data_IF_852459907885
#
_entry.id   IF_852459907885
#
_cell.length_a   1.000
_cell.length_b   1.000
_cell.length_c   1.000
_cell.angle_alpha   90.00
_cell.angle_beta   90.00
_cell.angle_gamma   90.00
#
_symmetry.space_group_name_H-M   'P 1'
#
loop_
_entity.id
_entity.type
_entity.pdbx_description
1 polymer ?
#
# COMPACT_ATOMS: atom_id res chain seq x y z
N UNK A 1 -35.97 -52.94 18.24
CA UNK A 1 -35.73 -52.27 17.19
C UNK A 1 -35.76 -50.80 17.26
N UNK A 2 -35.01 -49.72 17.29
CA UNK A 2 -35.33 -48.48 17.49
C UNK A 2 -34.19 -47.89 16.24
N UNK A 3 -34.11 -47.32 15.46
CA UNK A 3 -33.45 -46.33 14.56
C UNK A 3 -33.09 -44.98 15.01
N UNK A 4 -31.88 -44.83 15.45
CA UNK A 4 -31.67 -43.46 15.38
C UNK A 4 -30.88 -43.02 14.21
N UNK A 5 -31.41 -41.98 13.99
CA UNK A 5 -31.21 -41.01 12.95
C UNK A 5 -30.09 -40.04 12.61
N UNK A 6 -29.04 -40.32 12.28
CA UNK A 6 -27.85 -39.22 12.77
C UNK A 6 -27.72 -38.13 11.63
N UNK A 7 -28.11 -36.75 12.01
CA UNK A 7 -27.66 -36.06 11.17
C UNK A 7 -26.20 -35.65 11.17
N UNK A 8 -26.02 -35.62 9.79
CA UNK A 8 -24.25 -35.07 9.47
C UNK A 8 -24.44 -33.89 9.16
N UNK A 9 -23.90 -33.10 9.38
CA UNK A 9 -23.67 -31.65 8.68
C UNK A 9 -22.65 -31.81 8.31
N UNK A 10 -22.83 -31.35 6.57
CA UNK A 10 -21.67 -31.76 5.72
C UNK A 10 -20.94 -30.67 4.95
N UNK A 11 -19.66 -30.37 6.20
CA UNK A 11 -19.01 -29.03 5.78
C UNK A 11 -18.41 -29.06 4.41
N UNK A 12 -18.90 -28.57 3.57
CA UNK A 12 -18.45 -27.64 2.26
C UNK A 12 -17.18 -27.48 2.55
N UNK A 13 -15.87 -28.47 2.15
CA UNK A 13 -14.49 -28.48 2.54
C UNK A 13 -14.32 -27.66 0.63
N UNK A 14 -14.46 -26.54 0.72
CA UNK A 14 -13.31 -25.57 -0.46
C UNK A 14 -12.05 -25.65 -0.32
N UNK A 15 -11.00 -25.77 -1.21
CA UNK A 15 -9.79 -26.10 -1.30
C UNK A 15 -9.15 -24.57 -0.44
N UNK A 16 -8.36 -24.81 0.21
CA UNK A 16 -7.59 -23.62 1.27
C UNK A 16 -6.24 -23.01 -0.01
N UNK A 17 -6.10 -24.23 -0.79
CA UNK A 17 -4.69 -23.27 -1.73
C UNK A 17 -4.53 -22.45 -2.14
N UNK A 18 -5.90 -21.24 -2.55
CA UNK A 18 -5.82 -20.21 -3.59
C UNK A 18 -5.32 -19.23 -2.69
N UNK A 19 -6.28 -18.80 -1.23
CA UNK A 19 -6.22 -17.86 -0.26
C UNK A 19 -4.78 -17.25 0.16
N UNK A 20 -3.91 -18.28 0.88
CA UNK A 20 -3.04 -18.28 1.52
C UNK A 20 -1.67 -18.09 -0.13
N UNK A 21 -2.26 -18.08 -1.26
CA UNK A 21 -1.55 -17.86 -2.18
C UNK A 21 -0.96 -15.84 -2.36
N UNK A 22 -2.43 -15.18 -1.78
CA UNK A 22 -2.42 -13.79 -2.31
C UNK A 22 -1.96 -13.43 -1.07
N UNK A 23 -1.53 -13.49 0.36
CA UNK A 23 -0.76 -13.28 1.22
C UNK A 23 0.62 -13.33 1.06
N UNK A 24 0.86 -14.49 0.57
CA UNK A 24 2.27 -15.23 0.49
C UNK A 24 3.14 -14.38 -0.79
N UNK A 25 2.02 -13.62 -2.07
CA UNK A 25 2.40 -12.97 -3.13
C UNK A 25 2.63 -12.12 -2.65
N UNK A 26 2.07 -10.91 -1.67
CA UNK A 26 2.12 -9.89 -1.19
C UNK A 26 3.34 -9.83 -0.26
N UNK A 27 3.72 -10.94 0.48
CA UNK A 27 5.02 -11.04 1.61
C UNK A 27 6.16 -10.73 0.83
N UNK A 28 6.11 -10.96 -0.90
CA UNK A 28 7.05 -11.67 -1.68
C UNK A 28 7.81 -9.87 -2.13
N UNK A 29 6.85 -8.95 -1.76
CA UNK A 29 7.50 -7.61 -2.26
C UNK A 29 8.13 -6.99 -1.12
N UNK A 30 9.14 -6.85 -1.64
CA UNK A 30 10.36 -6.49 -0.79
C UNK A 30 10.38 -5.35 0.36
N UNK A 31 9.34 -4.53 0.30
CA UNK A 31 9.11 -3.92 1.38
C UNK A 31 8.22 -4.36 2.47
N UNK A 32 7.72 -5.51 2.45
CA UNK A 32 7.11 -6.35 3.22
C UNK A 32 8.00 -7.36 3.44
N UNK A 33 9.02 -7.38 3.13
CA UNK A 33 10.31 -8.54 4.05
C UNK A 33 10.70 -7.57 5.20
N UNK A 34 10.54 -6.37 5.29
CA UNK A 34 10.96 -5.75 6.75
C UNK A 34 10.25 -5.18 7.22
N UNK A 35 10.01 -4.82 8.39
CA UNK A 35 9.02 -4.44 9.55
C UNK A 35 8.59 -3.09 9.35
N UNK A 36 7.26 -2.55 8.99
CA UNK A 36 6.99 -1.33 8.46
C UNK A 36 7.69 -0.28 9.42
N UNK A 37 7.50 -0.51 10.82
CA UNK A 37 8.27 0.82 11.83
C UNK A 37 9.24 0.50 12.52
N UNK A 38 10.21 -0.56 11.72
CA UNK A 38 11.45 -0.53 12.35
C UNK A 38 12.51 -0.69 11.64
N UNK A 39 12.20 -1.17 10.22
CA UNK A 39 13.07 -1.54 9.37
C UNK A 39 13.85 -3.44 9.43
N UNK A 40 13.35 -3.86 10.48
CA UNK A 40 13.79 -5.30 11.35
C UNK A 40 13.42 -6.02 10.01
N UNK A 41 14.24 -7.16 9.51
CA UNK A 41 13.77 -8.21 9.11
C UNK A 41 12.89 -9.28 9.00
N UNK A 42 12.31 -9.93 8.01
CA UNK A 42 11.76 -11.08 8.42
C UNK A 42 10.33 -10.89 8.85
N UNK A 43 9.37 -9.63 8.77
CA UNK A 43 8.18 -10.00 9.63
C UNK A 43 7.85 -10.96 9.78
N UNK A 44 6.90 -11.39 11.14
CA UNK A 44 6.02 -12.44 11.07
C UNK A 44 4.71 -12.24 11.59
N UNK A 45 4.62 -10.95 11.86
CA UNK A 45 2.96 -10.62 11.98
C UNK A 45 2.65 -9.64 11.19
N UNK A 46 1.13 -9.72 11.32
CA UNK A 46 0.63 -8.49 10.12
C UNK A 46 -0.46 -7.81 10.75
N UNK A 47 -0.94 -6.78 10.83
CA UNK A 47 -1.81 -6.10 11.13
C UNK A 47 -2.68 -5.61 10.06
N UNK A 48 -3.96 -6.48 10.22
CA UNK A 48 -4.61 -6.93 8.65
C UNK A 48 -5.72 -5.79 8.22
N UNK A 49 -6.05 -4.69 9.13
CA UNK A 49 -6.66 -3.53 8.84
C UNK A 49 -5.99 -2.41 8.26
N UNK A 50 -4.87 -2.57 9.30
CA UNK A 50 -3.82 -0.96 8.18
C UNK A 50 -2.89 -1.41 7.42
N UNK A 51 -3.20 -3.31 6.65
CA UNK A 51 -2.25 -3.58 5.73
C UNK A 51 -0.19 -3.43 5.68
N UNK A 52 0.12 -3.93 7.05
CA UNK A 52 1.32 -3.69 7.36
C UNK A 52 1.75 -5.22 7.82
N UNK A 53 3.06 -5.28 7.57
CA UNK A 53 3.95 -6.41 8.36
C UNK A 53 4.53 -6.32 9.33
N UNK A 54 4.88 -6.77 10.36
CA UNK A 54 5.52 -6.48 12.17
C UNK A 54 6.52 -7.22 12.45
N UNK A 55 7.55 -6.79 12.72
CA UNK A 55 8.25 -7.45 13.78
C UNK A 55 7.83 -8.03 14.67
N UNK A 56 8.46 -8.94 15.61
CA UNK A 56 7.40 -9.13 16.84
C UNK A 56 7.66 -8.25 18.37
N UNK A 57 8.38 -7.67 17.94
CA UNK A 57 8.76 -6.27 19.65
C UNK A 57 7.81 -4.91 18.98
N UNK A 58 7.31 -5.24 17.27
CA UNK A 58 6.07 -3.60 16.95
C UNK A 58 4.84 -4.61 17.31
N UNK A 59 4.52 -5.61 16.70
CA UNK A 59 3.35 -6.29 17.24
C UNK A 59 2.88 -6.06 18.42
N UNK A 60 4.12 -6.56 19.14
CA UNK A 60 3.05 -6.58 20.72
C UNK A 60 3.00 -4.72 20.84
N UNK A 61 3.40 -3.50 20.32
CA UNK A 61 2.96 -2.55 20.40
C UNK A 61 1.45 -2.32 19.63
N UNK A 62 2.07 -2.99 18.76
CA UNK A 62 0.13 -2.46 17.97
C UNK A 62 -0.96 -3.51 18.85
N UNK A 63 -0.44 -4.62 19.39
CA UNK A 63 -1.88 -5.54 20.22
C UNK A 63 -1.97 -4.48 21.15
N UNK A 64 -1.51 -3.67 21.94
CA UNK A 64 -1.95 -2.97 23.11
C UNK A 64 -2.39 -1.40 22.39
N UNK A 65 -2.37 -1.31 21.35
CA UNK A 65 -3.15 -0.65 20.51
C UNK A 65 -4.75 -0.62 20.36
N UNK A 66 -5.42 -1.80 20.59
CA UNK A 66 -6.20 -2.43 20.54
C UNK A 66 -6.91 -3.07 18.86
N UNK A 67 -7.71 -3.66 18.95
CA UNK A 67 -8.39 -4.28 17.46
C UNK A 67 -8.97 -3.23 16.72
N UNK A 68 -9.72 -2.10 17.23
CA UNK A 68 -10.11 -0.94 16.70
C UNK A 68 -9.40 0.29 15.76
N UNK A 69 -7.98 -0.01 16.40
CA UNK A 69 -6.90 0.80 15.80
C UNK A 69 -6.35 -0.49 15.31
N UNK A 70 -5.77 -1.35 15.51
CA UNK A 70 -4.66 -2.24 15.02
C UNK A 70 -5.28 -3.83 15.36
N UNK A 71 -5.88 -4.59 14.20
CA UNK A 71 -6.15 -5.95 14.31
C UNK A 71 -4.96 -6.56 13.86
N UNK A 72 -4.04 -7.49 14.76
CA UNK A 72 -2.56 -7.85 14.54
C UNK A 72 -3.04 -9.47 14.87
N UNK A 73 -2.41 -10.09 13.79
CA UNK A 73 -2.41 -11.43 13.45
C UNK A 73 -1.12 -12.38 13.52
N UNK A 74 -1.19 -13.17 13.55
CA UNK A 74 0.50 -14.05 12.96
C UNK A 74 0.39 -14.23 11.55
N UNK A 75 0.95 -14.38 10.76
CA UNK A 75 1.17 -14.54 9.62
C UNK A 75 1.12 -16.25 9.08
N UNK A 76 1.78 -17.30 10.15
CA UNK A 76 1.67 -18.45 10.02
C UNK A 76 0.63 -19.69 11.10
N UNK A 77 0.39 -18.74 12.33
CA UNK A 77 0.08 -19.45 13.50
C UNK A 77 -1.28 -18.98 13.88
N UNK A 78 -1.95 -17.85 12.87
CA UNK A 78 -3.00 -17.63 13.10
C UNK A 78 -4.30 -18.11 11.83
N UNK A 79 -5.39 -18.39 11.99
CA UNK A 79 -6.23 -18.18 10.57
C UNK A 79 -6.73 -17.05 10.32
N UNK A 80 -6.22 -16.76 9.14
CA UNK A 80 -7.16 -15.25 8.28
C UNK A 80 -7.88 -15.63 7.81
N UNK A 81 -9.04 -14.68 7.57
CA UNK A 81 -10.67 -14.86 7.08
C UNK A 81 -10.07 -14.18 5.70
N UNK A 82 -11.03 -14.41 4.80
CA UNK A 82 -10.87 -13.77 3.44
C UNK A 82 -11.28 -12.30 3.52
N UNK A 83 -11.88 -11.57 4.21
CA UNK A 83 -12.03 -10.00 4.10
C UNK A 83 -10.01 -9.94 4.71
N UNK A 84 -9.66 -10.48 5.84
CA UNK A 84 -8.35 -10.05 6.09
C UNK A 84 -7.34 -10.11 5.04
N UNK A 85 -7.23 -11.18 4.57
CA UNK A 85 -7.02 -11.32 3.12
C UNK A 85 -6.70 -10.10 2.44
N UNK A 86 -7.75 -9.92 1.88
CA UNK A 86 -7.95 -9.01 0.86
C UNK A 86 -8.05 -6.66 1.27
N UNK A 87 -8.51 -6.82 2.86
CA UNK A 87 -7.96 -5.92 3.47
C UNK A 87 -6.55 -5.55 3.43
N UNK A 88 -5.53 -6.35 3.00
CA UNK A 88 -3.68 -6.50 3.13
C UNK A 88 -3.64 -6.44 1.69
N UNK A 89 -4.21 -6.96 0.63
CA UNK A 89 -4.14 -7.01 -0.24
C UNK A 89 -4.88 -5.80 -1.28
N UNK A 90 -5.37 -4.60 -0.17
CA UNK A 90 -5.89 -3.69 -0.92
C UNK A 90 -5.30 -2.12 -0.89
N UNK A 91 -4.95 -2.51 0.92
CA UNK A 91 -4.00 -1.50 1.09
C UNK A 91 -2.59 -1.58 0.20
N UNK A 92 -2.58 -2.87 0.09
CA UNK A 92 -0.88 -2.88 -1.04
C UNK A 92 0.49 -3.43 0.17
N UNK A 93 0.04 -3.21 0.81
CA UNK A 93 1.55 -3.82 1.90
C UNK A 93 1.64 -2.57 2.58
N UNK A 94 3.37 -2.62 2.93
CA UNK A 94 4.09 -1.85 3.49
C UNK A 94 4.63 -0.42 3.18
N UNK A 95 4.91 -0.39 2.05
CA UNK A 95 5.05 0.86 1.26
C UNK A 95 3.92 1.96 0.99
N UNK A 96 2.80 1.35 0.60
CA UNK A 96 1.91 2.32 0.55
C UNK A 96 1.02 2.41 2.10
N UNK A 97 0.84 1.76 2.78
CA UNK A 97 0.62 1.99 4.09
C UNK A 97 1.84 3.58 4.78
N UNK A 98 3.13 3.10 4.43
CA UNK A 98 4.11 4.37 5.01
C UNK A 98 3.40 5.61 4.13
N UNK A 99 3.43 5.61 2.60
CA UNK A 99 3.04 6.48 1.75
C UNK A 99 2.05 7.58 2.47
N UNK A 100 0.98 6.99 3.44
CA UNK A 100 0.23 7.52 3.86
C UNK A 100 0.69 8.17 5.74
N UNK A 101 0.79 6.79 6.38
CA UNK A 101 1.54 6.80 7.90
C UNK A 101 2.48 8.13 7.96
N UNK A 102 3.23 8.04 6.96
CA UNK A 102 4.90 9.11 7.44
C UNK A 102 4.78 9.89 6.08
N UNK A 103 3.94 10.46 5.59
CA UNK A 103 3.64 11.16 4.39
C UNK A 103 4.43 12.66 5.02
N UNK A 104 4.15 13.07 6.10
CA UNK A 104 5.29 13.97 7.17
C UNK A 104 5.88 13.88 8.34
N UNK A 105 6.57 12.70 7.54
CA UNK A 105 7.32 12.22 8.63
C UNK A 105 8.68 13.11 8.78
N UNK A 106 9.32 13.85 10.17
CA UNK A 106 10.34 15.00 10.17
C UNK A 106 11.36 14.00 9.98
N UNK A 107 12.55 14.93 8.85
CA UNK A 107 13.63 14.50 8.95
C UNK A 107 14.31 14.13 10.27
N UNK A 108 14.66 15.26 11.82
CA UNK A 108 14.79 14.96 12.92
C UNK A 108 14.27 13.93 13.70
N UNK A 109 12.98 13.62 13.33
CA UNK A 109 12.46 12.76 13.58
C UNK A 109 12.41 11.06 13.36
N UNK A 110 13.37 10.25 12.95
CA UNK A 110 13.30 9.41 12.17
C UNK A 110 12.69 7.97 12.60
N UNK A 111 12.39 7.17 11.46
CA UNK A 111 11.81 5.99 12.13
C UNK A 111 12.71 5.18 12.99
N UNK A 112 12.16 4.21 14.18
CA UNK A 112 13.00 3.49 14.94
C UNK A 112 13.91 2.38 14.47
N UNK A 113 15.03 1.76 14.71
CA UNK A 113 15.77 0.81 14.53
C UNK A 113 15.27 -0.53 14.23
N UNK A 114 16.14 -1.55 13.86
CA UNK A 114 15.39 -3.03 14.35
C UNK A 114 16.01 -3.47 16.26
N UNK A 115 16.84 -2.85 16.45
CA UNK A 115 17.70 -2.13 17.83
C UNK A 115 16.84 -1.24 18.53
N UNK A 116 16.11 -0.01 18.45
CA UNK A 116 15.96 0.69 18.87
C UNK A 116 15.29 0.59 20.50
N UNK A 117 14.70 0.84 21.38
CA UNK A 117 14.41 0.59 22.98
C UNK A 117 12.91 0.42 22.47
N UNK A 118 12.33 -0.38 23.51
CA UNK A 118 10.72 -0.58 23.33
C UNK A 118 9.99 0.72 23.40
N UNK A 119 10.42 1.78 24.49
CA UNK A 119 9.86 2.92 24.41
C UNK A 119 9.94 3.95 23.43
N UNK A 120 11.06 3.54 22.92
CA UNK A 120 10.85 4.55 21.17
C UNK A 120 9.85 3.99 20.49
N UNK A 121 9.84 2.56 20.15
CA UNK A 121 8.93 1.84 19.75
C UNK A 121 7.41 2.21 19.48
N UNK A 122 7.39 2.66 21.18
CA UNK A 122 6.15 2.62 21.52
C UNK A 122 5.48 4.21 21.09
N UNK A 123 6.40 5.04 21.47
CA UNK A 123 5.98 6.77 21.54
C UNK A 123 5.68 6.97 19.41
N UNK A 124 6.95 5.50 19.04
CA UNK A 124 6.77 6.07 16.97
C UNK A 124 5.52 5.36 17.15
N UNK A 125 4.96 4.40 17.40
CA UNK A 125 3.92 3.57 16.55
C UNK A 125 2.69 4.20 17.09
N UNK A 126 2.63 4.81 18.34
CA UNK A 126 1.23 5.70 18.72
C UNK A 126 1.17 6.77 17.41
N UNK A 127 2.20 7.27 18.01
CA UNK A 127 1.98 8.97 16.79
C UNK A 127 1.55 8.04 15.68
N UNK A 128 2.90 7.22 14.91
CA UNK A 128 2.16 7.01 13.80
C UNK A 128 0.54 6.77 13.33
N UNK A 129 -0.16 5.58 14.07
CA UNK A 129 -1.22 5.09 14.06
C UNK A 129 -2.36 5.21 15.17
N UNK A 130 -2.29 5.90 16.26
CA UNK A 130 -3.05 6.19 17.25
C UNK A 130 -3.29 7.93 17.17
N UNK A 131 -2.41 8.94 17.33
CA UNK A 131 -2.56 10.26 17.19
C UNK A 131 -2.00 10.89 15.62
N UNK A 132 -1.62 9.97 14.88
CA UNK A 132 -1.46 10.31 12.96
C UNK A 132 -0.72 11.38 12.76
N UNK A 133 0.14 11.69 13.74
CA UNK A 133 0.54 12.94 13.86
C UNK A 133 1.56 13.49 12.47
N UNK A 134 1.93 12.46 11.40
CA UNK A 134 2.43 12.13 10.28
C UNK A 134 1.65 12.09 9.74
N UNK A 135 0.28 12.67 9.65
CA UNK A 135 -0.81 12.98 8.90
C UNK A 135 -1.33 14.62 8.78
N UNK A 136 -1.47 14.91 8.10
CA UNK A 136 -2.51 16.67 7.94
C UNK A 136 -3.78 16.11 9.29
N UNK A 137 -3.97 17.17 9.86
CA UNK A 137 -5.43 17.25 10.90
C UNK A 137 -6.38 17.09 9.72
N UNK A 138 -6.49 17.10 8.75
CA UNK A 138 -7.65 16.81 7.97
C UNK A 138 -7.42 15.45 7.42
N UNK A 139 -6.44 14.73 7.27
CA UNK A 139 -6.39 13.57 6.77
C UNK A 139 -6.34 12.09 7.88
N UNK A 140 -6.99 12.13 9.46
CA UNK A 140 -6.71 11.92 10.27
C UNK A 140 -8.20 11.07 10.40
N UNK A 141 -7.98 9.61 10.37
CA UNK A 141 -9.06 8.59 10.19
C UNK A 141 -9.20 8.49 11.10
N UNK A 142 -9.99 9.15 11.70
CA UNK A 142 -10.61 8.95 13.32
C UNK A 142 -11.41 7.54 13.37
N UNK A 143 -11.49 6.72 14.25
CA UNK A 143 -12.10 5.24 14.50
C UNK A 143 -13.42 5.33 14.84
N UNK A 144 -13.96 6.14 14.40
CA UNK A 144 -15.57 6.37 14.52
C UNK A 144 -16.32 5.93 12.80
N UNK A 145 -15.90 6.13 12.10
CA UNK A 145 -16.01 5.34 10.51
C UNK A 145 -16.10 4.05 10.70
N UNK A 146 -16.80 3.40 11.01
CA UNK A 146 -17.63 1.61 10.96
C UNK A 146 -17.28 2.14 8.91
N UNK A 147 -17.34 1.86 7.99
CA UNK A 147 -17.58 1.23 6.77
C UNK A 147 -18.76 0.91 6.97
N UNK A 148 -19.83 1.75 6.64
CA UNK A 148 -21.06 1.52 6.58
C UNK A 148 -21.20 1.35 5.10
N UNK A 149 -21.30 0.24 4.88
CA UNK A 149 -21.50 -0.15 3.80
C UNK A 149 -23.36 0.65 3.33
N UNK A 150 -23.04 1.66 2.84
CA UNK A 150 -24.40 2.51 2.06
C UNK A 150 -23.91 2.44 1.05
N UNK A 151 -25.57 0.92 0.85
CA UNK A 151 -25.91 0.42 -0.44
C UNK A 151 -26.73 1.61 -0.99
N UNK A 152 -26.02 2.49 -1.70
CA UNK A 152 -26.47 3.35 -2.68
C UNK A 152 -25.41 4.55 -3.16
N UNK A 153 -24.39 4.03 -3.89
CA UNK A 153 -23.71 4.98 -4.70
C UNK A 153 -23.63 4.39 -6.27
N UNK A 154 -24.24 4.41 -7.20
CA UNK A 154 -24.39 4.05 -8.46
C UNK A 154 -23.26 4.12 -9.21
N UNK A 155 -23.11 2.10 -9.77
CA UNK A 155 -21.47 1.80 -10.29
C UNK A 155 -21.32 3.29 -11.11
N UNK A 156 -20.59 3.83 -10.76
CA UNK A 156 -19.21 4.35 -11.65
C UNK A 156 -17.96 3.67 -11.79
N UNK A 157 -18.04 2.10 -11.43
CA UNK A 157 -16.60 1.61 -11.75
C UNK A 157 -17.04 1.32 -13.50
N UNK A 158 -16.37 2.58 -14.22
CA UNK A 158 -15.56 2.47 -15.37
C UNK A 158 -14.31 1.51 -14.76
N UNK A 159 -14.47 0.80 -15.43
CA UNK A 159 -13.85 -0.96 -15.99
C UNK A 159 -12.34 -0.32 -15.66
N UNK A 160 -11.59 0.17 -14.44
CA UNK A 160 -10.51 0.26 -14.64
C UNK A 160 -9.67 -1.70 -14.82
N UNK A 161 -9.64 -1.72 -16.07
CA UNK A 161 -9.06 -2.38 -16.61
C UNK A 161 -7.64 -1.64 -17.12
N UNK A 162 -6.94 -1.44 -16.26
CA UNK A 162 -5.82 -0.43 -16.66
C UNK A 162 -4.60 -1.46 -16.78
N UNK A 163 -4.68 -2.24 -17.63
CA UNK A 163 -3.62 -2.65 -18.75
C UNK A 163 -3.69 -1.85 -19.59
N UNK A 164 -3.30 -0.59 -19.28
CA UNK A 164 -3.49 0.39 -20.97
C UNK A 164 -1.68 0.05 -20.74
N UNK A 165 -1.65 -0.34 -21.73
CA UNK A 165 -0.28 -0.38 -23.06
C UNK A 165 -0.73 0.85 -23.45
N UNK A 166 -0.18 2.39 -23.46
CA UNK A 166 0.27 3.15 -23.77
C UNK A 166 1.30 2.40 -24.66
N UNK A 167 0.80 2.06 -25.88
CA UNK A 167 2.01 1.83 -27.45
C UNK A 167 2.35 3.03 -27.62
N UNK A 168 3.37 3.44 -26.84
CA UNK A 168 3.79 5.20 -27.66
C UNK A 168 4.46 5.03 -28.74
N UNK A 169 3.89 4.88 -29.59
CA UNK A 169 4.91 5.16 -30.85
C UNK A 169 6.10 5.65 -31.03
N UNK A 170 7.49 5.68 -30.83
CA UNK A 170 8.22 6.37 -30.86
C UNK A 170 9.01 6.69 -32.41
N UNK A 171 8.97 7.00 -33.12
CA UNK A 171 9.74 6.94 -34.39
C UNK A 171 11.35 6.73 -34.09
N UNK A 172 12.30 5.97 -34.45
CA UNK A 172 13.34 5.82 -34.48
C UNK A 172 13.97 6.53 -36.07
N UNK A 173 15.07 7.52 -35.79
CA UNK A 173 16.08 7.60 -37.01
C UNK A 173 16.89 7.38 -37.23
N UNK A 174 17.51 6.13 -36.33
CA UNK A 174 18.55 5.26 -36.50
C UNK A 174 18.75 4.43 -38.00
N UNK A 175 19.58 3.32 -38.55
CA UNK A 175 19.84 2.75 -39.52
C UNK A 175 20.15 1.46 -38.97
N UNK A 176 19.83 0.73 -38.13
CA UNK A 176 20.49 -0.53 -37.23
C UNK A 176 19.01 -1.32 -36.78
N UNK A 177 18.65 -2.45 -37.51
CA UNK A 177 18.11 -3.76 -37.19
C UNK A 177 16.28 -3.55 -36.27
N UNK A 178 15.13 -3.57 -37.04
CA UNK A 178 14.19 -3.55 -36.73
C UNK A 178 13.55 -4.06 -35.08
N UNK A 179 14.43 -4.36 -34.51
CA UNK A 179 13.88 -4.87 -33.27
C UNK A 179 14.53 -4.88 -31.95
N UNK A 180 15.06 -3.68 -32.12
CA UNK A 180 15.81 -3.37 -30.63
C UNK A 180 14.34 -3.01 -29.59
N UNK A 181 14.32 -3.89 -28.35
CA UNK A 181 13.77 -3.66 -27.37
C UNK A 181 14.02 -2.47 -27.06
N UNK A 182 12.79 -1.60 -26.89
CA UNK A 182 12.27 -0.05 -25.79
C UNK A 182 12.15 -0.72 -25.01
N UNK A 183 13.11 -0.73 -24.04
CA UNK A 183 12.57 -1.17 -22.14
C UNK A 183 11.33 -1.07 -21.51
N UNK A 184 11.07 -1.97 -19.95
CA UNK A 184 10.09 -1.08 -19.59
C UNK A 184 10.10 -0.79 -18.67
N UNK A 185 8.88 -0.38 -18.10
CA UNK A 185 8.64 0.01 -16.79
C UNK A 185 7.28 0.37 -16.18
N UNK A 186 6.73 -0.11 -14.76
CA UNK A 186 5.75 -0.12 -14.28
C UNK A 186 5.22 1.32 -13.47
N UNK A 187 4.55 2.24 -13.56
CA UNK A 187 3.82 2.94 -12.53
C UNK A 187 2.64 2.23 -11.33
N UNK A 188 3.28 2.68 -10.40
CA UNK A 188 2.09 2.46 -9.35
C UNK A 188 1.26 3.83 -9.00
N UNK A 189 0.37 3.72 -10.06
CA UNK A 189 -0.56 4.66 -9.48
C UNK A 189 -1.67 5.07 -8.22
N UNK A 190 -1.80 3.93 -7.29
CA UNK A 190 -2.38 3.92 -6.29
C UNK A 190 -1.91 4.47 -5.09
N UNK A 191 -0.35 4.81 -4.93
CA UNK A 191 -0.20 6.14 -4.05
C UNK A 191 -1.02 7.43 -4.92
N UNK A 192 -0.82 7.96 -5.69
CA UNK A 192 -1.60 9.06 -6.74
C UNK A 192 -2.92 9.27 -6.01
N UNK A 193 -3.67 7.85 -6.35
CA UNK A 193 -5.17 7.55 -6.61
C UNK A 193 -5.48 8.27 -4.58
N UNK A 194 -4.96 7.11 -4.14
CA UNK A 194 -5.08 7.33 -2.54
C UNK A 194 -5.16 8.70 -2.07
N UNK A 195 -3.71 9.32 -2.43
CA UNK A 195 -3.77 10.84 -2.00
C UNK A 195 -4.79 11.60 -2.36
N UNK A 196 -5.34 11.20 -3.66
CA UNK A 196 -6.20 12.09 -4.47
C UNK A 196 -7.53 12.00 -3.85
N UNK A 197 -8.24 10.40 -3.39
CA UNK A 197 -9.31 10.45 -2.77
C UNK A 197 -9.48 10.79 -1.39
N UNK A 198 -8.59 11.16 -0.70
CA UNK A 198 -8.87 11.29 0.53
C UNK A 198 -8.58 12.95 0.42
N UNK A 199 -7.83 13.55 -0.19
CA UNK A 199 -8.26 14.94 -0.52
C UNK A 199 -9.44 15.59 -1.01
N UNK A 200 -9.97 15.04 -1.55
CA UNK A 200 -11.35 15.29 -2.54
C UNK A 200 -11.48 16.47 -3.56
N UNK A 201 -11.64 17.61 -3.35
CA UNK A 201 -11.50 18.59 -3.93
C UNK A 201 -10.38 19.52 -3.76
N UNK A 202 -9.00 19.04 -4.42
CA UNK A 202 -8.34 19.90 -4.25
C UNK A 202 -7.41 21.05 -4.73
N UNK A 203 -8.84 21.73 -5.34
CA UNK A 203 -8.93 23.28 -5.90
C UNK A 203 -8.79 24.17 -4.80
N UNK A 204 -8.86 23.99 -3.55
CA UNK A 204 -8.88 24.92 -2.14
C UNK A 204 -7.37 24.52 -1.83
N UNK A 205 -6.91 23.63 -1.64
CA UNK A 205 -5.80 23.18 -1.39
C UNK A 205 -4.16 24.00 -1.36
N UNK A 206 -3.69 24.92 -0.93
CA UNK A 206 -2.39 25.32 -1.34
C UNK A 206 -1.05 24.05 -1.55
N UNK A 207 -0.24 24.57 -2.14
CA UNK A 207 0.95 23.62 -2.46
C UNK A 207 1.56 22.72 -1.24
N UNK A 208 1.21 21.36 -1.50
CA UNK A 208 1.78 20.58 -0.50
C UNK A 208 2.08 19.47 -0.81
N UNK A 209 2.87 18.91 -0.16
CA UNK A 209 3.14 16.67 -0.52
C UNK A 209 1.79 16.43 0.05
N UNK A 210 1.08 15.68 -0.36
CA UNK A 210 0.50 14.33 0.11
C UNK A 210 0.65 13.32 0.08
N UNK A 211 1.44 12.55 -0.62
CA UNK A 211 1.94 11.08 -1.04
C UNK A 211 3.20 10.71 -0.82
N UNK A 212 3.85 9.54 -1.30
CA UNK A 212 4.88 9.60 -1.95
C UNK A 212 4.80 7.79 -1.99
N UNK A 213 5.56 7.63 -3.10
CA UNK A 213 5.75 6.25 -4.00
C UNK A 213 7.23 6.34 -3.70
N UNK A 214 7.44 5.51 -2.30
CA UNK A 214 8.57 4.90 -2.05
C UNK A 214 9.72 4.22 -3.48
N UNK A 215 10.89 4.43 -3.39
CA UNK A 215 11.76 3.37 -3.81
C UNK A 215 12.19 2.26 -3.27
N UNK A 216 12.27 0.79 -4.26
CA UNK A 216 12.15 -0.20 -3.75
C UNK A 216 12.85 -1.12 -4.38
N UNK A 217 13.74 -2.53 -4.12
CA UNK A 217 14.49 -3.14 -5.18
C UNK A 217 13.56 -3.76 -6.39
N UNK A 218 12.18 -3.88 -5.94
CA UNK A 218 11.29 -4.70 -6.92
C UNK A 218 10.76 -3.66 -7.92
N UNK A 219 10.53 -2.49 -7.54
CA UNK A 219 9.79 -1.20 -8.64
C UNK A 219 11.30 -0.68 -9.51
N UNK A 220 10.57 0.35 -10.74
CA UNK A 220 11.93 0.83 -11.79
C UNK A 220 12.63 2.41 -11.30
N UNK A 221 11.50 2.52 -9.63
CA UNK A 221 11.99 4.16 -9.54
C UNK A 221 13.73 3.91 -9.13
N UNK A 222 13.92 5.23 -9.50
CA UNK A 222 15.57 6.02 -9.70
C UNK A 222 15.41 6.15 -7.84
N UNK A 223 14.52 7.10 -7.42
CA UNK A 223 14.51 7.48 -6.27
C UNK A 223 12.98 7.76 -6.00
N UNK A 224 12.63 8.46 -4.52
CA UNK A 224 11.44 8.05 -4.04
C UNK A 224 10.54 9.60 -5.37
N UNK A 225 9.41 9.02 -5.44
CA UNK A 225 8.74 10.02 -6.06
C UNK A 225 7.04 10.47 -4.97
N UNK A 226 7.67 11.55 -5.33
CA UNK A 226 6.26 12.50 -4.30
C UNK A 226 5.23 12.78 -4.83
N UNK A 227 4.57 12.84 -4.50
CA UNK A 227 2.93 13.41 -4.81
C UNK A 227 2.27 14.49 -4.02
N UNK A 228 2.10 15.39 -4.95
CA UNK A 228 2.05 17.40 -4.27
C UNK A 228 0.50 17.25 -5.03
N UNK A 229 0.33 18.63 -4.37
CA UNK A 229 -0.79 19.44 -4.66
C UNK A 229 -0.44 20.83 -5.39
N UNK A 230 -0.22 20.89 -6.40
CA UNK A 230 0.30 22.23 -6.71
C UNK A 230 -0.66 23.10 -7.54
N UNK A 231 -1.27 24.00 -7.45
CA UNK A 231 -2.32 24.78 -7.71
C UNK A 231 -3.40 24.07 -8.12
N UNK A 232 -3.69 23.78 -6.70
CA UNK A 232 -5.00 22.69 -7.01
C UNK A 232 -4.85 21.49 -7.76
N UNK A 233 -4.24 20.86 -7.74
CA UNK A 233 -3.78 19.79 -8.94
C UNK A 233 -2.94 18.97 -8.20
N UNK A 234 -3.64 17.67 -8.28
CA UNK A 234 -2.92 16.21 -7.87
C UNK A 234 -1.42 15.53 -8.76
N UNK A 235 -0.24 16.11 -8.57
CA UNK A 235 0.69 15.99 -9.64
C UNK A 235 1.87 15.22 -8.77
N UNK A 236 2.63 13.95 -9.32
CA UNK A 236 3.68 13.24 -9.10
C UNK A 236 4.60 12.82 -10.45
N UNK A 237 6.01 13.79 -9.75
CA UNK A 237 7.26 13.72 -10.41
C UNK A 237 7.61 12.06 -10.21
N UNK A 238 7.70 11.55 -11.38
CA UNK A 238 8.41 10.08 -11.28
C UNK A 238 9.62 9.70 -12.16
N UNK A 239 10.87 9.55 -11.54
CA UNK A 239 11.88 8.85 -12.19
C UNK A 239 11.98 7.73 -12.14
N UNK A 240 12.03 7.13 -14.00
CA UNK A 240 12.48 5.46 -13.76
C UNK A 240 13.33 5.22 -14.49
N UNK A 241 14.24 3.63 -14.00
CA UNK A 241 15.10 3.18 -14.74
C UNK A 241 14.31 1.80 -15.99
N UNK A 242 14.44 2.15 -17.06
CA UNK A 242 14.00 1.28 -18.01
C UNK A 242 14.78 -0.39 -17.89
N UNK A 243 13.73 -1.52 -17.44
CA UNK A 243 14.26 -2.76 -17.36
C UNK A 243 14.39 -3.59 -18.80
N UNK A 244 15.10 -4.37 -19.03
CA UNK A 244 15.25 -5.14 -19.91
C UNK A 244 16.17 -4.07 -21.48
N UNK A 245 16.58 -3.71 -21.10
CA UNK A 245 17.86 -2.55 -21.84
C UNK A 245 18.66 -2.68 -21.07
N UNK A 246 19.80 -2.33 -22.01
CA UNK A 246 21.23 -1.80 -21.57
C UNK A 246 21.35 0.18 -20.77
N UNK A 247 20.46 0.30 -21.22
CA UNK A 247 20.55 1.65 -20.87
C UNK A 247 19.30 2.80 -21.45
N UNK A 248 18.54 3.10 -20.43
CA UNK A 248 17.01 3.70 -20.69
C UNK A 248 16.72 4.63 -19.08
N UNK A 249 16.58 5.57 -18.78
CA UNK A 249 16.12 6.40 -17.75
C UNK A 249 15.04 7.23 -18.61
N UNK A 250 13.63 7.42 -17.60
CA UNK A 250 12.56 8.29 -18.28
C UNK A 250 11.98 8.68 -16.83
N UNK A 251 11.99 9.96 -17.33
CA UNK A 251 11.41 11.15 -16.28
C UNK A 251 10.22 11.44 -16.58
N UNK A 252 9.05 11.80 -15.61
CA UNK A 252 7.65 12.28 -16.26
C UNK A 252 7.22 12.73 -14.82
N UNK A 253 6.06 13.80 -15.45
CA UNK A 253 5.00 13.93 -14.69
C UNK A 253 3.80 13.87 -14.88
N UNK A 254 3.15 13.26 -13.70
CA UNK A 254 1.59 12.67 -13.78
C UNK A 254 0.72 13.62 -13.61
N UNK A 255 -0.33 14.39 -13.68
CA UNK A 255 -1.56 15.32 -13.33
C UNK A 255 -2.97 13.97 -13.35
N UNK A 256 -3.22 13.89 -12.07
CA UNK A 256 -4.54 13.55 -11.91
C UNK A 256 -6.04 14.58 -12.55
N UNK A 257 -6.48 14.11 -13.40
CA UNK A 257 -7.44 14.80 -13.99
C UNK A 257 -8.61 14.21 -13.69
N UNK A 258 -9.76 14.39 -12.70
CA UNK A 258 -11.39 13.84 -12.81
C UNK A 258 -11.87 13.85 -13.82
N UNK A 259 -12.05 12.78 -14.14
CA UNK A 259 -13.26 12.61 -15.46
C UNK A 259 -14.50 13.16 -14.72
N UNK A 260 -15.14 14.04 -15.81
CA UNK A 260 -16.31 14.59 -15.12
C UNK A 260 -17.67 13.83 -15.70
#
# INVERSE_FOLDING_TARGET
MSTTNRYQHIKSTKPVVGKTRKLKDLMMKSDNRICADCGAPDPKWASANIGVFLCLKCGDVHRALGPDISKVLSITLDDWDDSDIDSMVEVGGNSYANSIYEAFLPKDHPKPKADSTMEYRTKFIRAKYETQDFLKPSLRISSKSSFKSTSSTKSVYSSFSSTSRKDTEVYDHDTFSADDIMGEAEIDLQPMITAAMAFGDTSRLGDMQIGRWFMTKDNALLKDSTVNVVGGRVKQEVHLKLQNVESGELELEVEWVPIL
#
